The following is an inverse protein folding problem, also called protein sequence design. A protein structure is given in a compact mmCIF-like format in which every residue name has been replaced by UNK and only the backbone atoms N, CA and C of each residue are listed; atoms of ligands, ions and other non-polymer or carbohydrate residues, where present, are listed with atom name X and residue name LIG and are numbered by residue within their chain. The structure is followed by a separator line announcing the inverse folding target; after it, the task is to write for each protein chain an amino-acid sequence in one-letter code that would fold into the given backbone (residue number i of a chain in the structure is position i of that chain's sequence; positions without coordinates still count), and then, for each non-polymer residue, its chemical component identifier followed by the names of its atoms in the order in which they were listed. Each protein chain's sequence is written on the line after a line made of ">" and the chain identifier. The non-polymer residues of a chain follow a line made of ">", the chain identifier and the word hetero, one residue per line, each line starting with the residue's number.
data_IF_451877678462
#
_entry.id   IF_451877678462
#
_cell.length_a   1.000
_cell.length_b   1.000
_cell.length_c   1.000
_cell.angle_alpha   90.00
_cell.angle_beta   90.00
_cell.angle_gamma   90.00
#
_symmetry.space_group_name_H-M   'P 1'
#
loop_
_entity.id
_entity.type
_entity.pdbx_description
1 polymer ?
#
# COMPACT_ATOMS: atom_id res chain seq x y z
N UNK A 1 -4.60 -10.90 44.86
CA UNK A 1 -5.28 -9.79 43.82
C UNK A 1 -5.36 -10.42 42.29
N UNK A 2 -6.01 -10.54 42.06
CA UNK A 2 -6.22 -11.41 40.26
C UNK A 2 -5.65 -10.42 39.51
N UNK A 3 -4.37 -11.06 38.76
CA UNK A 3 -3.44 -10.87 37.46
C UNK A 3 -3.54 -11.04 36.46
N UNK A 4 -3.55 -10.79 35.31
CA UNK A 4 -4.07 -11.53 34.23
C UNK A 4 -2.61 -11.04 33.71
N UNK A 5 -2.14 -12.38 33.16
CA UNK A 5 -0.82 -12.24 32.33
C UNK A 5 -1.46 -12.32 30.88
N UNK A 6 -0.11 -10.97 30.73
CA UNK A 6 -0.81 -10.29 28.69
C UNK A 6 0.92 -10.90 28.68
N UNK A 7 1.01 -11.96 27.47
CA UNK A 7 2.57 -11.98 26.80
C UNK A 7 2.27 -11.50 25.61
N UNK A 8 2.68 -10.75 24.34
CA UNK A 8 2.82 -10.14 23.00
C UNK A 8 3.69 -10.64 22.36
N UNK A 9 3.96 -11.50 21.45
CA UNK A 9 4.87 -12.09 20.54
C UNK A 9 4.90 -11.37 18.96
N UNK A 10 6.05 -10.74 18.62
CA UNK A 10 5.74 -10.13 17.14
C UNK A 10 7.50 -10.93 16.52
N UNK A 11 7.50 -10.78 15.21
CA UNK A 11 8.77 -11.48 14.45
C UNK A 11 8.67 -11.25 12.99
N UNK A 12 9.86 -10.76 12.71
CA UNK A 12 9.61 -10.74 11.24
C UNK A 12 11.25 -11.14 11.09
N UNK A 13 12.13 -11.03 10.03
CA UNK A 13 12.81 -11.96 9.25
C UNK A 13 13.91 -12.07 9.99
N UNK A 14 14.38 -10.89 10.66
CA UNK A 14 15.68 -10.57 11.49
C UNK A 14 15.40 -10.07 13.32
N UNK A 15 14.13 -10.18 13.57
CA UNK A 15 13.92 -9.98 15.00
C UNK A 15 13.00 -10.73 15.36
N UNK A 16 12.76 -11.49 16.99
CA UNK A 16 11.53 -11.58 17.90
C UNK A 16 11.76 -10.69 18.71
N UNK A 17 10.71 -10.19 19.49
CA UNK A 17 10.22 -9.50 20.39
C UNK A 17 9.15 -9.87 21.20
N UNK A 18 9.45 -9.91 22.80
CA UNK A 18 8.22 -10.45 23.43
C UNK A 18 8.46 -9.79 24.40
N UNK A 19 6.84 -9.09 24.70
CA UNK A 19 6.81 -8.04 25.83
C UNK A 19 5.64 -8.95 26.32
N UNK A 20 5.80 -9.00 27.95
CA UNK A 20 5.44 -9.38 29.06
C UNK A 20 4.22 -8.21 29.77
N UNK A 21 3.63 -8.44 30.48
CA UNK A 21 2.82 -7.24 31.03
C UNK A 21 1.82 -8.15 32.40
N UNK A 22 1.43 -7.84 33.29
CA UNK A 22 0.55 -8.05 34.50
C UNK A 22 -0.50 -7.17 34.70
N UNK A 23 -1.88 -7.10 34.28
CA UNK A 23 -2.91 -6.28 34.39
C UNK A 23 -3.34 -6.41 35.37
N UNK A 24 -4.15 -5.71 36.90
CA UNK A 24 -4.88 -5.87 37.67
C UNK A 24 -6.49 -5.65 37.03
N UNK A 25 -6.81 -6.53 37.59
CA UNK A 25 -8.58 -6.93 37.19
C UNK A 25 -9.57 -6.12 38.01
N UNK A 26 -9.27 -5.52 38.87
CA UNK A 26 -10.12 -4.44 39.79
C UNK A 26 -9.92 -3.33 39.07
N UNK A 27 -11.21 -2.92 39.12
CA UNK A 27 -11.42 -1.06 38.64
C UNK A 27 -10.72 -0.27 39.03
N UNK A 28 -9.71 0.20 39.57
CA UNK A 28 -9.17 1.64 39.86
C UNK A 28 -9.96 2.32 40.38
N UNK A 29 -10.65 2.10 41.72
CA UNK A 29 -11.54 3.31 42.10
C UNK A 29 -10.17 4.62 41.68
N UNK A 30 -10.58 5.66 40.78
CA UNK A 30 -10.25 6.95 40.36
C UNK A 30 -10.36 7.90 41.82
N UNK A 31 -9.30 8.16 42.48
CA UNK A 31 -9.53 9.07 43.63
C UNK A 31 -9.78 10.24 42.71
N UNK A 32 -10.91 10.62 43.85
CA UNK A 32 -11.37 12.11 43.83
C UNK A 32 -10.51 12.89 43.83
N UNK A 33 -9.80 13.45 42.67
CA UNK A 33 -9.42 15.04 42.39
C UNK A 33 -9.75 15.24 41.11
N UNK A 34 -10.76 15.84 40.76
CA UNK A 34 -11.44 16.80 39.43
C UNK A 34 -12.61 17.70 40.11
N UNK A 35 -13.68 18.40 40.35
CA UNK A 35 -14.59 19.06 40.66
C UNK A 35 -15.13 19.40 39.04
N UNK A 36 -16.50 19.24 39.43
CA UNK A 36 -16.92 19.92 38.23
C UNK A 36 -17.90 19.05 37.55
N UNK A 37 -18.93 18.40 37.58
CA UNK A 37 -20.71 18.66 36.67
C UNK A 37 -21.28 17.31 37.29
N UNK A 38 -22.18 17.20 38.23
CA UNK A 38 -23.42 16.64 38.41
C UNK A 38 -24.24 16.53 37.76
N UNK A 39 -24.37 15.30 36.77
CA UNK A 39 -25.96 15.11 36.10
C UNK A 39 -26.89 14.72 36.80
N UNK A 40 -27.98 14.58 35.84
CA UNK A 40 -29.24 14.00 36.91
C UNK A 40 -29.37 12.79 36.82
N UNK A 41 -29.84 12.16 37.86
CA UNK A 41 -30.06 10.82 38.21
C UNK A 41 -31.49 10.31 37.28
N UNK A 42 -31.05 9.86 36.22
CA UNK A 42 -32.29 9.23 35.97
C UNK A 42 -32.40 7.90 36.29
N UNK A 43 -33.63 7.51 37.37
CA UNK A 43 -33.41 5.88 37.40
C UNK A 43 -34.28 4.86 36.15
N UNK A 44 -32.33 3.99 36.04
CA UNK A 44 -32.64 2.89 34.97
C UNK A 44 -31.30 2.19 35.21
N UNK A 45 -30.81 1.18 35.67
CA UNK A 45 -29.52 0.78 35.91
C UNK A 45 -28.90 0.45 34.46
N UNK A 46 -28.49 1.50 33.70
CA UNK A 46 -27.99 1.22 32.41
C UNK A 46 -26.28 0.93 32.90
N UNK A 47 -26.27 -0.52 33.00
CA UNK A 47 -25.13 -1.19 33.79
C UNK A 47 -24.25 -1.32 32.52
N UNK A 48 -23.96 -0.56 30.94
CA UNK A 48 -23.34 -0.66 29.81
C UNK A 48 -21.97 -0.38 30.19
N UNK A 49 -20.88 -1.50 30.71
CA UNK A 49 -19.63 -1.28 30.89
C UNK A 49 -19.08 -1.32 29.46
N UNK A 50 -18.93 -0.22 29.09
CA UNK A 50 -18.09 0.11 27.91
C UNK A 50 -17.22 -0.77 27.15
N UNK A 51 -15.69 -1.17 28.01
CA UNK A 51 -15.04 -2.39 27.99
C UNK A 51 -16.31 -3.44 27.25
N UNK A 52 -17.31 -4.03 28.24
CA UNK A 52 -17.83 -5.02 27.80
C UNK A 52 -18.40 -4.94 26.63
N UNK A 53 -19.25 -4.19 26.54
CA UNK A 53 -20.06 -4.08 24.98
C UNK A 53 -18.81 -3.70 23.93
N UNK A 54 -17.50 -3.46 24.09
CA UNK A 54 -16.51 -2.74 22.88
C UNK A 54 -16.47 -4.41 22.80
N UNK A 55 -15.75 -5.14 23.90
CA UNK A 55 -15.02 -7.18 23.67
C UNK A 55 -16.31 -7.68 23.30
N UNK A 56 -17.79 -7.30 23.63
CA UNK A 56 -18.71 -7.89 22.46
C UNK A 56 -18.67 -7.21 20.96
N UNK A 57 -18.41 -6.36 20.85
CA UNK A 57 -18.67 -6.10 19.33
C UNK A 57 -17.13 -6.80 18.76
N UNK A 58 -16.56 -6.40 19.17
CA UNK A 58 -15.23 -7.30 18.41
C UNK A 58 -15.40 -8.47 18.11
N UNK A 59 -15.65 -9.37 19.47
CA UNK A 59 -16.12 -10.73 19.39
C UNK A 59 -17.40 -11.12 18.15
N UNK A 60 -18.57 -10.31 18.10
CA UNK A 60 -19.50 -10.67 17.11
C UNK A 60 -18.93 -10.63 15.93
N UNK A 61 -18.07 -9.36 15.58
CA UNK A 61 -17.27 -8.97 13.83
C UNK A 61 -16.68 -10.21 13.75
N UNK A 62 -15.79 -11.09 14.51
CA UNK A 62 -14.87 -12.03 14.96
C UNK A 62 -15.84 -13.09 14.03
N UNK A 63 -16.97 -13.23 14.86
CA UNK A 63 -17.58 -14.67 14.54
C UNK A 63 -18.37 -14.72 13.04
N UNK A 64 -18.38 -13.48 12.85
CA UNK A 64 -19.70 -13.05 11.20
C UNK A 64 -17.91 -13.14 10.77
N UNK A 65 -17.29 -12.44 10.66
CA UNK A 65 -15.78 -12.90 9.62
C UNK A 65 -15.52 -14.38 9.35
N UNK A 66 -15.45 -15.59 10.82
CA UNK A 66 -15.20 -16.84 10.51
C UNK A 66 -16.13 -17.29 9.94
N UNK A 67 -17.77 -16.83 10.07
CA UNK A 67 -19.21 -17.45 9.41
C UNK A 67 -19.34 -17.42 7.89
N UNK A 68 -18.24 -16.19 7.43
CA UNK A 68 -18.26 -15.95 5.89
C UNK A 68 -16.80 -16.42 5.18
N UNK A 69 -16.01 -16.76 6.23
CA UNK A 69 -14.91 -17.73 5.71
C UNK A 69 -14.72 -19.15 5.61
N UNK A 70 -15.57 -19.84 6.54
CA UNK A 70 -16.16 -21.00 6.80
C UNK A 70 -17.03 -22.02 5.00
N UNK A 71 -15.94 -23.20 5.08
CA UNK A 71 -16.73 -23.90 3.91
C UNK A 71 -17.50 -24.77 4.57
N UNK A 72 -17.95 -24.99 5.68
CA UNK A 72 -18.64 -26.05 6.47
C UNK A 72 -20.22 -25.74 7.27
N UNK A 73 -21.36 -26.27 6.50
CA UNK A 73 -22.48 -25.79 7.13
C UNK A 73 -22.63 -25.92 8.23
N UNK A 74 -22.35 -27.16 8.93
CA UNK A 74 -22.42 -27.38 10.55
C UNK A 74 -21.54 -25.89 11.15
N UNK A 75 -20.38 -25.87 10.84
CA UNK A 75 -19.79 -24.91 11.27
C UNK A 75 -20.16 -23.49 11.08
N UNK A 76 -20.73 -23.03 9.69
CA UNK A 76 -21.40 -22.10 9.75
C UNK A 76 -22.58 -21.92 10.52
N UNK A 77 -23.83 -23.07 10.86
CA UNK A 77 -24.38 -22.81 11.89
C UNK A 77 -24.21 -22.67 13.33
N UNK A 78 -23.42 -22.85 13.85
CA UNK A 78 -22.83 -23.24 15.38
C UNK A 78 -22.47 -21.21 15.36
N UNK A 79 -21.64 -20.89 14.21
CA UNK A 79 -20.76 -19.24 14.05
C UNK A 79 -21.87 -18.66 14.17
N UNK A 80 -22.88 -19.02 13.43
CA UNK A 80 -24.16 -17.96 13.43
C UNK A 80 -25.12 -18.09 14.47
N UNK A 81 -25.03 -19.06 14.84
CA UNK A 81 -26.09 -18.96 16.55
C UNK A 81 -25.11 -18.49 17.66
N UNK A 82 -23.73 -18.84 17.80
CA UNK A 82 -22.80 -17.93 18.93
C UNK A 82 -23.05 -16.35 18.34
N UNK A 83 -22.91 -16.02 17.05
CA UNK A 83 -22.76 -14.48 16.89
C UNK A 83 -24.62 -14.06 17.36
N UNK A 84 -25.27 -14.68 17.18
CA UNK A 84 -26.67 -14.22 17.06
C UNK A 84 -26.79 -13.81 18.60
N UNK A 85 -26.68 -15.16 19.43
CA UNK A 85 -26.98 -14.88 21.33
C UNK A 85 -25.95 -14.05 21.83
N UNK A 86 -24.88 -13.66 21.25
CA UNK A 86 -23.97 -12.56 21.98
C UNK A 86 -24.72 -11.22 21.33
N UNK A 87 -24.73 -11.18 20.37
CA UNK A 87 -25.90 -9.96 19.39
C UNK A 87 -26.92 -9.28 20.09
N UNK A 88 -27.84 -10.64 20.68
CA UNK A 88 -28.56 -10.53 21.74
C UNK A 88 -28.75 -9.89 22.91
N UNK A 89 -27.75 -10.57 23.36
CA UNK A 89 -27.51 -10.50 24.49
C UNK A 89 -26.48 -8.92 25.26
N UNK A 90 -26.01 -8.55 23.73
CA UNK A 90 -24.83 -6.94 23.66
C UNK A 90 -25.90 -6.55 23.49
N UNK A 91 -27.41 -6.27 22.86
CA UNK A 91 -27.96 -5.23 22.44
C UNK A 91 -27.95 -4.64 20.69
N UNK A 92 -27.34 -5.78 20.35
CA UNK A 92 -26.71 -5.30 18.80
C UNK A 92 -27.65 -5.81 17.56
N UNK A 93 -27.48 -4.62 17.35
CA UNK A 93 -28.15 -5.39 15.19
C UNK A 93 -27.03 -5.62 14.37
N UNK A 94 -28.24 -6.57 13.91
CA UNK A 94 -26.20 -7.48 13.22
C UNK A 94 -27.49 -8.70 11.81
N UNK A 95 -26.73 -9.24 10.92
CA UNK A 95 -27.52 -9.76 10.54
C UNK A 95 -28.33 -10.61 10.27
N UNK A 96 -28.04 -11.37 11.89
CA UNK A 96 -28.80 -12.37 12.78
C UNK A 96 -29.97 -12.05 13.71
N UNK A 97 -29.78 -10.66 13.94
CA UNK A 97 -30.40 -10.08 14.45
C UNK A 97 -31.52 -9.66 14.09
N UNK A 98 -32.99 -8.62 14.94
CA UNK A 98 -33.89 -8.12 14.52
C UNK A 98 -34.64 -7.15 15.86
N UNK A 99 -34.95 -5.88 15.18
CA UNK A 99 -35.65 -5.40 16.25
C UNK A 99 -37.13 -5.16 16.19
N UNK A 100 -38.05 -5.59 16.75
CA UNK A 100 -39.54 -5.44 16.54
C UNK A 100 -40.08 -4.36 17.49
N UNK A 101 -40.53 -3.44 17.19
CA UNK A 101 -41.47 -2.43 18.29
C UNK A 101 -43.00 -2.86 17.79
N UNK A 102 -43.36 -2.81 19.10
CA UNK A 102 -44.67 -3.27 19.58
C UNK A 102 -45.55 -1.96 19.29
N UNK A 103 -46.53 -1.73 18.62
CA UNK A 103 -47.44 -0.26 18.18
C UNK A 103 -48.31 -0.39 19.70
N UNK A 104 -48.01 1.04 20.34
CA UNK A 104 -49.04 0.96 21.77
C UNK A 104 -50.54 1.07 21.08
N UNK A 105 -51.29 -0.05 21.77
CA UNK A 105 -52.95 -0.27 21.47
C UNK A 105 -53.48 1.03 22.46
N UNK A 106 -54.47 1.69 21.19
CA UNK A 106 -55.20 1.94 21.68
C UNK A 106 -55.01 3.89 22.20
N UNK A 107 -55.40 4.86 21.02
CA UNK A 107 -56.53 5.82 21.27
C UNK A 107 -57.76 5.64 20.55
N UNK A 108 -58.85 5.98 20.97
CA UNK A 108 -60.49 5.56 20.15
C UNK A 108 -60.42 6.55 19.61
N UNK A 109 -60.76 6.75 18.53
CA UNK A 109 -61.57 7.52 17.19
C UNK A 109 -61.85 8.74 17.87
N UNK A 110 -61.69 10.01 17.25
CA UNK A 110 -62.08 10.92 16.67
C UNK A 110 -61.74 11.46 15.50
N UNK A 111 -62.89 11.18 14.63
CA UNK A 111 -62.95 11.94 13.00
C UNK A 111 -62.74 13.21 13.24
N UNK A 112 -61.78 14.01 12.57
CA UNK A 112 -61.98 14.94 11.54
C UNK A 112 -60.72 15.58 10.80
N UNK A 113 -60.77 16.12 10.02
CA UNK A 113 -59.72 16.12 8.78
C UNK A 113 -59.10 17.07 8.37
N UNK A 114 -57.90 17.64 7.75
CA UNK A 114 -56.86 17.93 6.98
C UNK A 114 -55.76 18.67 8.36
N UNK A 115 -54.48 18.44 7.39
CA UNK A 115 -53.15 18.71 7.47
C UNK A 115 -52.05 18.40 7.40
N UNK A 116 -51.61 17.80 6.28
CA UNK A 116 -50.14 17.89 5.97
C UNK A 116 -49.11 16.89 6.67
N UNK A 117 -48.47 15.86 6.41
CA UNK A 117 -46.95 15.43 6.56
C UNK A 117 -46.60 14.72 4.84
N UNK A 118 -45.49 15.73 5.14
CA UNK A 118 -44.46 15.74 3.69
C UNK A 118 -42.90 15.13 4.81
N UNK A 119 -42.79 13.95 4.09
CA UNK A 119 -41.02 13.25 4.29
C UNK A 119 -40.95 12.02 4.00
N UNK A 120 -40.65 11.68 2.58
CA UNK A 120 -40.16 10.26 1.94
C UNK A 120 -39.14 9.57 2.64
N UNK A 121 -39.09 8.76 3.17
CA UNK A 121 -37.95 8.03 3.58
C UNK A 121 -37.28 6.84 1.98
N UNK A 122 -36.41 6.49 1.79
CA UNK A 122 -36.48 5.56 0.16
C UNK A 122 -37.07 4.18 0.60
N UNK A 123 -37.50 3.72 -0.25
CA UNK A 123 -38.04 1.97 0.36
C UNK A 123 -36.79 1.12 0.17
N UNK A 124 -37.38 0.14 0.89
CA UNK A 124 -36.71 -0.94 1.08
C UNK A 124 -37.03 -1.89 0.07
N UNK A 125 -36.51 -2.29 -1.36
CA UNK A 125 -36.54 -3.36 -2.03
C UNK A 125 -36.15 -4.44 -1.54
N UNK A 126 -36.93 -5.52 -1.13
CA UNK A 126 -36.64 -6.67 -1.25
C UNK A 126 -37.04 -7.04 -1.90
N UNK A 127 -35.34 -7.63 -3.43
CA UNK A 127 -35.90 -8.68 -4.43
C UNK A 127 -35.47 -10.12 -3.80
N UNK A 128 -36.34 -10.68 -3.89
CA UNK A 128 -36.67 -12.48 -4.13
C UNK A 128 -35.51 -13.24 -4.33
N UNK A 129 -35.01 -14.21 -4.00
CA UNK A 129 -34.18 -14.82 -4.65
C UNK A 129 -34.75 -15.86 -5.07
N UNK A 130 -35.45 -15.87 -6.78
CA UNK A 130 -35.82 -17.30 -7.24
C UNK A 130 -35.74 -16.98 -8.80
N UNK A 131 -35.31 -18.42 -8.98
CA UNK A 131 -34.73 -18.46 -10.60
C UNK A 131 -35.51 -18.67 -11.67
N UNK A 132 -35.52 -17.97 -13.17
CA UNK A 132 -35.95 -18.39 -14.04
C UNK A 132 -34.77 -18.28 -15.31
N UNK A 133 -34.73 -19.31 -15.73
CA UNK A 133 -34.35 -19.88 -17.34
C UNK A 133 -33.48 -18.72 -18.07
N UNK A 134 -32.61 -19.18 -18.34
CA UNK A 134 -31.49 -18.79 -19.76
C UNK A 134 -32.20 -18.77 -20.85
N UNK A 135 -31.66 -17.54 -21.81
CA UNK A 135 -31.70 -17.23 -23.15
C UNK A 135 -30.68 -16.34 -23.21
N UNK A 136 -29.38 -16.34 -24.38
CA UNK A 136 -28.35 -15.95 -24.41
C UNK A 136 -27.97 -14.60 -24.79
N UNK A 137 -27.96 -13.63 -24.05
CA UNK A 137 -27.83 -12.42 -24.81
C UNK A 137 -25.59 -12.47 -25.05
N UNK A 138 -25.40 -11.49 -25.79
CA UNK A 138 -24.04 -10.95 -26.50
C UNK A 138 -23.05 -11.29 -25.91
N UNK A 139 -21.71 -12.22 -26.37
CA UNK A 139 -20.62 -12.18 -26.40
C UNK A 139 -20.03 -11.06 -25.41
N UNK A 140 -19.16 -11.27 -24.46
CA UNK A 140 -18.44 -10.73 -23.19
C UNK A 140 -17.51 -9.86 -24.28
N UNK A 141 -17.79 -9.04 -24.26
CA UNK A 141 -16.61 -7.29 -24.77
C UNK A 141 -15.38 -8.07 -24.05
N UNK A 142 -14.55 -8.26 -24.12
CA UNK A 142 -12.98 -8.68 -23.73
C UNK A 142 -12.80 -7.52 -22.84
N UNK A 143 -12.00 -7.75 -21.30
CA UNK A 143 -11.56 -6.47 -21.05
C UNK A 143 -11.06 -5.49 -21.38
N UNK A 144 -11.38 -4.53 -21.27
CA UNK A 144 -10.93 -3.24 -21.52
C UNK A 144 -9.30 -3.41 -21.14
N UNK A 145 -8.60 -3.23 -21.76
CA UNK A 145 -7.04 -3.54 -21.62
C UNK A 145 -6.61 -1.38 -21.26
N UNK A 146 -7.00 -0.78 -20.66
CA UNK A 146 -6.26 0.24 -20.86
C UNK A 146 -4.90 0.10 -20.51
N UNK A 147 -4.27 0.32 -21.61
CA UNK A 147 -2.89 0.77 -21.39
C UNK A 147 -3.07 2.28 -21.32
N UNK A 148 -2.80 2.55 -19.43
CA UNK A 148 -2.80 3.23 -18.79
C UNK A 148 -1.17 3.85 -19.14
N UNK A 149 -1.29 5.26 -19.66
CA UNK A 149 0.37 5.21 -19.86
C UNK A 149 0.98 5.66 -18.66
N UNK A 150 1.73 4.18 -18.68
CA UNK A 150 2.65 3.83 -17.48
C UNK A 150 3.66 5.09 -17.68
N UNK A 151 4.08 5.76 -16.72
CA UNK A 151 5.19 6.64 -16.33
C UNK A 151 5.94 5.12 -15.95
N UNK A 152 7.65 5.67 -17.20
CA UNK A 152 8.64 4.71 -17.23
C UNK A 152 9.34 4.92 -15.85
N UNK A 153 8.91 5.23 -14.34
CA UNK A 153 9.88 5.69 -13.45
C UNK A 153 9.18 4.33 -12.34
N UNK A 154 10.48 3.82 -12.27
CA UNK A 154 10.71 2.76 -11.79
C UNK A 154 12.05 2.15 -11.16
N UNK A 155 12.02 0.96 -10.28
CA UNK A 155 12.76 0.46 -9.67
C UNK A 155 12.92 -0.83 -9.87
N UNK A 156 13.88 -1.70 -10.66
CA UNK A 156 13.78 -2.85 -10.58
C UNK A 156 15.34 -3.58 -10.99
N UNK A 157 15.29 -4.93 -11.11
CA UNK A 157 16.68 -5.38 -10.66
C UNK A 157 17.54 -5.28 -10.08
N UNK A 158 18.71 -4.92 -10.26
CA UNK A 158 20.04 -4.78 -9.19
C UNK A 158 20.13 -3.61 -8.65
N UNK A 159 19.42 -3.12 -7.95
CA UNK A 159 18.22 -2.04 -8.37
C UNK A 159 18.97 -0.88 -9.11
N UNK A 160 18.36 -1.56 -10.63
CA UNK A 160 18.46 -0.17 -11.50
C UNK A 160 17.49 0.93 -11.59
N UNK A 161 17.42 1.98 -11.33
CA UNK A 161 16.28 3.35 -11.30
C UNK A 161 16.22 3.59 -12.71
N UNK A 162 14.91 3.94 -12.80
CA UNK A 162 14.53 4.78 -14.15
C UNK A 162 13.36 5.77 -13.63
N UNK A 163 13.71 6.95 -14.24
CA UNK A 163 13.34 8.47 -13.84
C UNK A 163 12.67 8.66 -15.41
N UNK A 164 11.72 8.86 -15.55
CA UNK A 164 10.83 9.39 -16.58
C UNK A 164 10.48 11.08 -16.49
N UNK A 165 10.95 11.84 -17.39
CA UNK A 165 10.90 13.35 -17.29
C UNK A 165 9.68 13.39 -18.68
N UNK A 166 8.17 13.48 -18.00
CA UNK A 166 7.36 13.50 -19.17
C UNK A 166 7.21 14.76 -20.23
N UNK A 167 7.35 15.32 -19.38
CA UNK A 167 7.48 17.13 -19.75
C UNK A 167 8.38 17.42 -20.88
N UNK A 168 9.88 16.94 -20.31
CA UNK A 168 11.14 16.98 -21.51
C UNK A 168 11.65 16.36 -23.04
N UNK A 169 10.22 14.97 -22.36
CA UNK A 169 10.69 13.73 -23.00
C UNK A 169 11.86 13.23 -23.06
N UNK A 170 12.04 12.98 -21.62
CA UNK A 170 13.86 12.39 -21.19
C UNK A 170 13.49 11.50 -20.24
N UNK A 171 14.38 10.22 -20.55
CA UNK A 171 14.51 9.50 -19.61
C UNK A 171 16.06 9.42 -19.23
N UNK A 172 15.98 9.50 -17.54
CA UNK A 172 17.19 9.22 -17.01
C UNK A 172 17.58 7.92 -16.10
N UNK A 173 17.95 7.03 -16.25
CA UNK A 173 18.63 6.04 -15.53
C UNK A 173 19.67 5.86 -14.94
N UNK A 174 19.69 5.15 -13.58
CA UNK A 174 20.94 5.30 -12.53
C UNK A 174 20.82 4.00 -11.88
N UNK A 175 22.12 3.94 -11.23
CA UNK A 175 22.54 2.48 -10.15
C UNK A 175 22.49 2.77 -8.43
N UNK A 176 21.85 2.13 -7.61
CA UNK A 176 21.97 2.75 -6.53
C UNK A 176 22.29 1.00 -6.00
N UNK A 177 23.57 0.92 -5.56
CA UNK A 177 24.05 -0.17 -4.60
C UNK A 177 24.39 -0.34 -3.31
N UNK A 178 23.34 -1.16 -2.79
CA UNK A 178 22.76 -1.14 -1.51
C UNK A 178 23.53 -2.63 -1.32
N UNK A 179 23.09 -2.87 -0.10
CA UNK A 179 23.44 -4.21 1.15
C UNK A 179 21.83 -4.89 1.58
N UNK A 180 22.45 -6.33 1.34
CA UNK A 180 21.25 -6.88 1.60
C UNK A 180 20.50 -7.01 3.17
N UNK A 181 19.27 -6.09 3.13
CA UNK A 181 18.44 -6.06 4.31
C UNK A 181 18.31 -4.58 4.33
N UNK A 182 18.95 -3.83 3.48
CA UNK A 182 18.72 -2.15 3.72
C UNK A 182 17.30 -2.37 2.86
N UNK A 183 16.75 -0.90 3.75
CA UNK A 183 14.77 -0.56 3.52
C UNK A 183 15.60 0.72 2.75
N UNK A 184 15.39 1.15 1.72
CA UNK A 184 15.13 1.93 0.48
C UNK A 184 13.62 2.74 0.32
N UNK A 185 14.24 3.87 0.78
CA UNK A 185 12.84 4.90 0.81
C UNK A 185 12.37 5.15 -0.95
N UNK A 186 11.60 4.49 -1.19
CA UNK A 186 11.43 4.79 -3.03
C UNK A 186 10.69 5.90 -3.49
N UNK A 187 9.39 6.41 -2.37
CA UNK A 187 8.32 7.33 -3.06
C UNK A 187 8.20 7.66 -1.08
N UNK A 188 7.95 8.90 -0.65
CA UNK A 188 8.19 9.54 0.44
C UNK A 188 6.98 10.96 0.47
N UNK A 189 5.67 10.79 0.44
CA UNK A 189 4.94 11.66 0.59
C UNK A 189 3.70 11.87 1.56
N UNK A 190 4.41 11.43 2.94
CA UNK A 190 3.49 10.93 3.89
C UNK A 190 2.31 11.92 4.46
N UNK A 191 3.12 13.76 4.82
CA UNK A 191 2.60 14.30 5.37
C UNK A 191 1.62 15.34 4.32
N UNK A 192 1.82 14.69 3.00
CA UNK A 192 0.89 15.86 2.06
C UNK A 192 0.00 14.71 1.58
N UNK A 193 0.27 13.56 0.64
CA UNK A 193 -0.61 12.79 0.26
C UNK A 193 -0.57 11.28 1.00
N UNK A 194 -0.38 11.30 2.21
CA UNK A 194 -0.34 10.24 3.15
C UNK A 194 0.40 9.11 3.01
N UNK A 195 1.00 8.75 1.63
CA UNK A 195 1.89 7.95 0.62
C UNK A 195 3.50 7.56 1.27
N UNK A 196 3.59 6.32 1.79
CA UNK A 196 5.08 6.28 1.68
C UNK A 196 5.55 4.45 1.16
N UNK A 197 6.60 4.71 0.05
CA UNK A 197 6.86 3.14 -0.43
C UNK A 197 8.56 3.16 0.57
N UNK A 198 8.90 2.20 0.66
CA UNK A 198 9.57 1.60 0.98
C UNK A 198 10.31 0.15 0.22
N UNK A 199 11.63 -0.15 -0.17
CA UNK A 199 11.69 -1.42 -0.89
C UNK A 199 13.21 -2.30 0.38
N UNK A 200 12.53 -3.13 0.52
CA UNK A 200 14.07 -3.89 1.37
C UNK A 200 14.61 -5.00 0.30
N UNK A 201 15.63 -5.32 0.56
CA UNK A 201 16.70 -5.71 0.02
C UNK A 201 16.85 -6.71 -0.09
N UNK A 202 17.32 -7.99 -1.42
CA UNK A 202 17.84 -9.19 -0.63
C UNK A 202 18.83 -9.43 -1.72
N UNK A 203 20.55 -10.26 -0.78
CA UNK A 203 21.75 -10.40 -1.47
C UNK A 203 21.49 -11.74 -2.56
N UNK A 204 21.82 -11.65 -3.34
CA UNK A 204 22.34 -12.70 -4.24
C UNK A 204 23.85 -12.85 -4.75
N UNK A 205 24.43 -13.98 -4.52
CA UNK A 205 25.96 -14.05 -5.35
C UNK A 205 26.01 -13.52 -6.57
N UNK A 206 27.24 -13.18 -7.20
CA UNK A 206 27.69 -12.60 -8.30
C UNK A 206 27.46 -14.15 -9.42
N UNK A 207 26.97 -13.50 -10.19
CA UNK A 207 27.18 -14.96 -11.68
C UNK A 207 28.79 -14.84 -11.57
N UNK A 208 29.04 -15.80 -12.23
CA UNK A 208 30.71 -16.20 -13.01
C UNK A 208 31.00 -15.40 -13.82
N UNK A 209 32.17 -14.69 -13.42
CA UNK A 209 32.62 -13.61 -14.40
C UNK A 209 32.51 -12.57 -13.90
N UNK A 210 30.97 -12.24 -13.26
CA UNK A 210 30.36 -10.36 -12.79
C UNK A 210 31.80 -9.43 -12.28
N UNK A 211 31.02 -8.81 -12.11
CA UNK A 211 32.31 -7.20 -12.11
C UNK A 211 31.32 -6.99 -10.44
N UNK A 212 30.08 -7.46 -10.32
CA UNK A 212 29.89 -7.39 -8.89
C UNK A 212 30.24 -8.45 -7.99
N UNK A 213 30.43 -7.87 -7.21
CA UNK A 213 30.63 -8.99 -6.16
C UNK A 213 29.55 -10.24 -5.33
N UNK A 214 28.28 -8.94 -5.34
CA UNK A 214 27.42 -9.46 -5.36
C UNK A 214 25.97 -8.46 -5.73
N UNK A 215 24.68 -9.19 -5.77
CA UNK A 215 23.68 -8.18 -6.12
C UNK A 215 22.95 -8.43 -5.43
N UNK A 216 22.24 -7.28 -5.62
CA UNK A 216 20.99 -7.15 -4.43
C UNK A 216 19.48 -6.56 -5.31
N UNK A 217 18.46 -7.52 -4.99
CA UNK A 217 17.28 -7.00 -5.54
C UNK A 217 16.07 -6.65 -4.59
N UNK A 218 14.45 -6.30 -4.78
CA UNK A 218 13.90 -6.08 -3.67
C UNK A 218 13.25 -7.39 -3.50
N UNK A 219 13.33 -7.59 -2.20
CA UNK A 219 12.34 -8.64 -1.50
C UNK A 219 10.61 -8.53 -1.41
N UNK A 220 11.00 -7.34 -0.34
CA UNK A 220 9.42 -6.88 -0.33
C UNK A 220 9.56 -5.36 -0.93
N UNK A 221 8.42 -5.27 -0.99
CA UNK A 221 7.72 -3.74 -1.08
C UNK A 221 6.82 -3.47 -0.38
N UNK A 222 7.17 -2.52 0.70
CA UNK A 222 5.69 -2.05 1.69
C UNK A 222 5.16 -0.62 1.06
N UNK A 223 3.78 -0.42 1.16
CA UNK A 223 3.45 0.63 1.20
C UNK A 223 2.13 1.22 2.21
N UNK A 224 2.88 2.43 3.22
CA UNK A 224 1.99 3.00 3.97
C UNK A 224 0.92 3.86 2.99
N UNK A 225 -0.43 3.81 3.71
CA UNK A 225 -1.38 4.72 3.47
C UNK A 225 -1.88 5.39 4.67
N UNK A 226 -2.16 6.18 4.67
CA UNK A 226 -2.49 7.06 6.21
C UNK A 226 -3.80 8.41 5.66
N UNK A 227 -4.14 8.33 4.27
CA UNK A 227 -4.93 9.43 4.04
C UNK A 227 -5.70 8.09 3.26
N UNK A 228 -6.99 8.37 3.34
CA UNK A 228 -8.15 8.87 4.19
C UNK A 228 -8.29 8.34 5.53
N UNK A 229 -8.05 6.53 5.59
CA UNK A 229 -7.64 5.61 6.27
C UNK A 229 -5.97 5.44 6.60
N UNK A 230 -5.60 4.48 8.14
CA UNK A 230 -4.43 4.40 7.55
C UNK A 230 -4.65 2.61 7.22
N UNK A 231 -3.46 2.03 6.53
CA UNK A 231 -3.67 1.25 6.13
C UNK A 231 -2.16 0.73 5.23
N UNK A 232 -1.82 -0.74 5.78
CA UNK A 232 -0.40 -1.14 5.40
C UNK A 232 -0.26 -2.56 4.44
N UNK A 233 0.52 -2.33 3.55
CA UNK A 233 0.40 -3.19 2.56
C UNK A 233 1.40 -3.58 2.70
N UNK A 234 2.45 -5.00 2.37
CA UNK A 234 2.97 -5.52 2.42
C UNK A 234 3.41 -6.65 1.50
N UNK A 235 4.21 -6.27 0.21
CA UNK A 235 4.19 -7.20 -1.05
C UNK A 235 5.26 -8.12 -1.24
N UNK A 236 4.95 -9.50 -1.37
CA UNK A 236 6.58 -10.27 -1.68
C UNK A 236 6.20 -11.16 -2.84
N UNK A 237 7.05 -11.64 -3.42
CA UNK A 237 6.75 -12.65 -4.69
C UNK A 237 5.94 -13.55 -4.37
N UNK A 238 5.35 -14.03 -3.25
CA UNK A 238 4.13 -15.07 -2.85
C UNK A 238 3.05 -14.44 -2.37
N UNK A 239 3.46 -13.18 -1.50
CA UNK A 239 1.61 -12.88 -1.12
C UNK A 239 2.01 -11.76 -0.74
N UNK A 240 0.78 -11.24 -0.91
CA UNK A 240 0.06 -9.68 -0.83
C UNK A 240 -0.51 -9.66 0.59
N UNK A 241 0.15 -8.88 1.94
CA UNK A 241 -1.09 -8.73 3.06
C UNK A 241 -1.45 -7.21 2.99
N UNK A 242 -2.74 -7.13 2.88
CA UNK A 242 -3.54 -5.49 2.83
C UNK A 242 -4.58 -5.59 4.18
N UNK A 243 -3.63 -4.83 5.01
CA UNK A 243 -4.30 -4.59 6.87
C UNK A 243 -4.26 -2.89 6.75
N UNK A 244 -5.87 -2.56 6.90
CA UNK A 244 -6.71 -1.32 6.58
C UNK A 244 -7.89 -1.63 7.02
N UNK A 245 -8.01 -1.90 7.60
CA UNK A 245 -9.53 -2.45 8.75
C UNK A 245 -9.68 -3.97 9.25
N UNK A 246 -9.77 -5.16 8.24
CA UNK A 246 -9.35 -6.29 8.30
C UNK A 246 -8.10 -6.90 7.69
N UNK A 247 -7.70 -8.07 8.11
CA UNK A 247 -6.62 -7.98 8.10
C UNK A 247 -6.52 -9.58 6.75
N UNK A 248 -5.86 -8.70 5.02
CA UNK A 248 -5.71 -9.62 4.55
C UNK A 248 -4.62 -10.22 3.93
N UNK A 249 -4.69 -11.53 3.74
CA UNK A 249 -3.59 -12.27 2.94
C UNK A 249 -3.95 -12.98 1.81
N UNK A 250 -3.37 -11.95 0.53
CA UNK A 250 -3.60 -12.88 -0.91
C UNK A 250 -2.58 -13.30 -1.45
N UNK A 251 -2.89 -14.82 -1.93
CA UNK A 251 -2.00 -15.38 -2.41
C UNK A 251 -1.38 -14.71 -3.89
N UNK A 252 0.11 -14.40 -3.93
CA UNK A 252 0.05 -13.79 -5.51
C UNK A 252 -0.09 -14.92 -6.93
N UNK A 253 -0.04 -16.06 -6.39
CA UNK A 253 -0.38 -16.83 -7.83
C UNK A 253 -1.84 -17.42 -8.19
N UNK A 254 -3.08 -16.56 -7.29
CA UNK A 254 -4.39 -16.20 -8.10
C UNK A 254 -4.45 -15.11 -7.98
N UNK A 255 -5.57 -14.47 -9.14
CA UNK A 255 -5.91 -13.30 -9.66
C UNK A 255 -7.03 -12.99 -8.66
N UNK A 256 -6.89 -11.54 -7.56
CA UNK A 256 -7.38 -11.20 -6.85
C UNK A 256 -7.93 -10.11 -7.09
N UNK A 257 -8.91 -9.09 -6.65
CA UNK A 257 -9.25 -7.82 -6.83
C UNK A 257 -9.96 -7.92 -5.15
N UNK A 258 -9.26 -6.88 -4.19
CA UNK A 258 -9.66 -6.32 -3.02
C UNK A 258 -10.24 -4.65 -2.71
N UNK A 259 -10.80 -4.32 -2.62
CA UNK A 259 -11.48 -2.54 -2.51
C UNK A 259 -11.55 -2.40 -1.25
N UNK A 260 -10.98 -1.22 -0.61
CA UNK A 260 -11.76 -0.88 0.63
C UNK A 260 -11.40 0.56 0.87
N UNK A 261 -12.32 1.59 1.10
CA UNK A 261 -12.08 3.05 1.39
C UNK A 261 -11.18 3.25 0.53
N UNK A 262 -11.24 3.37 -0.88
CA UNK A 262 -10.70 4.55 -2.21
C UNK A 262 -8.66 3.74 -1.93
N UNK A 263 -8.51 2.28 -1.65
CA UNK A 263 -7.33 1.46 -1.61
C UNK A 263 -8.06 0.42 -2.65
N UNK A 264 -7.18 0.42 -3.57
CA UNK A 264 -7.85 -0.83 -4.03
C UNK A 264 -6.32 -2.01 -4.63
N UNK A 265 -6.77 -2.61 -4.42
CA UNK A 265 -4.89 -3.80 -4.45
C UNK A 265 -5.73 -5.13 -5.44
N UNK A 266 -5.43 -5.02 -6.56
CA UNK A 266 -5.41 -5.71 -7.85
C UNK A 266 -4.18 -7.24 -7.74
N UNK A 267 -4.24 -7.68 -7.52
CA UNK A 267 -2.87 -9.49 -7.85
C UNK A 267 -3.56 -10.08 -8.95
N UNK A 268 -2.69 -9.81 -9.97
CA UNK A 268 -2.70 -10.85 -11.37
C UNK A 268 -1.75 -11.46 -10.69
N UNK A 269 -1.85 -13.09 -11.13
CA UNK A 269 -1.93 -14.98 -11.00
C UNK A 269 -0.17 -14.43 -11.49
N UNK A 270 1.19 -14.45 -10.47
CA UNK A 270 2.19 -14.59 -10.78
C UNK A 270 3.01 -13.70 -12.08
N UNK A 271 2.44 -12.20 -12.07
CA UNK A 271 2.62 -11.57 -12.72
C UNK A 271 2.79 -10.05 -12.13
N UNK A 272 1.89 -9.48 -11.16
CA UNK A 272 2.07 -7.95 -10.84
C UNK A 272 1.13 -7.99 -9.60
N UNK A 273 0.97 -7.00 -8.85
CA UNK A 273 0.23 -6.41 -8.34
C UNK A 273 0.28 -4.84 -8.25
N UNK A 274 -0.90 -4.14 -8.42
CA UNK A 274 -1.23 -2.97 -8.66
C UNK A 274 -2.23 -2.79 -7.89
N UNK A 275 -1.52 -1.54 -6.94
CA UNK A 275 -2.13 -0.72 -5.92
C UNK A 275 -2.95 0.72 -6.15
N UNK A 276 -4.03 1.09 -6.61
CA UNK A 276 -4.42 2.36 -6.76
C UNK A 276 -5.11 3.27 -5.26
N UNK A 277 -4.28 4.21 -5.04
CA UNK A 277 -5.35 5.33 -4.00
C UNK A 277 -5.59 6.28 -4.38
N UNK A 278 -7.04 6.70 -4.08
CA UNK A 278 -7.58 7.03 -4.30
C UNK A 278 -8.33 7.46 -5.94
N UNK A 279 -8.09 6.86 -6.67
CA UNK A 279 -7.96 6.81 -7.93
C UNK A 279 -7.12 7.60 -8.75
N UNK A 280 -6.26 8.28 -7.96
CA UNK A 280 -4.95 9.34 -8.43
C UNK A 280 -3.68 9.02 -8.57
N UNK A 281 -3.08 8.21 -7.42
CA UNK A 281 -1.48 7.42 -7.46
C UNK A 281 -2.37 5.63 -7.66
N UNK A 282 -1.33 5.22 -8.47
CA UNK A 282 -1.32 3.91 -8.88
C UNK A 282 0.45 3.56 -9.22
N UNK A 283 -0.23 2.17 -8.22
CA UNK A 283 1.51 1.87 -8.46
C UNK A 283 1.11 0.27 -9.13
N UNK A 284 2.74 0.05 -9.28
CA UNK A 284 2.42 -1.66 -10.54
C UNK A 284 3.82 -2.25 -9.86
N UNK A 285 3.47 -3.52 -9.08
CA UNK A 285 4.87 -4.30 -8.27
C UNK A 285 4.71 -5.59 -9.16
N UNK A 286 5.89 -5.35 -9.87
CA UNK A 286 6.28 -6.47 -11.24
C UNK A 286 6.98 -7.65 -9.86
N UNK A 287 6.31 -8.86 -10.65
CA UNK A 287 6.79 -10.40 -9.76
C UNK A 287 7.55 -11.30 -11.07
N UNK A 288 8.84 -10.99 -10.36
CA UNK A 288 10.06 -11.90 -10.87
C UNK A 288 9.94 -13.29 -10.36
N UNK A 289 10.03 -14.35 -10.98
CA UNK A 289 9.80 -15.30 -10.77
C UNK A 289 10.84 -16.97 -11.26
N UNK A 290 11.60 -17.17 -10.79
CA UNK A 290 12.33 -18.28 -11.09
C UNK A 290 11.89 -19.66 -10.76
N UNK A 291 11.75 -20.62 -11.93
CA UNK A 291 11.22 -21.86 -11.92
C UNK A 291 12.38 -22.89 -11.28
N UNK A 292 13.71 -22.45 -11.94
CA UNK A 292 15.00 -23.29 -11.98
C UNK A 292 16.17 -22.59 -11.59
N UNK A 293 16.09 -21.69 -10.22
CA UNK A 293 16.91 -20.61 -10.10
C UNK A 293 18.53 -20.77 -9.93
N UNK A 294 19.41 -20.41 -10.75
CA UNK A 294 20.58 -20.50 -10.42
C UNK A 294 20.89 -19.71 -9.11
N UNK A 295 22.40 -20.27 -8.43
CA UNK A 295 22.94 -19.68 -7.05
C UNK A 295 22.37 -17.69 -7.39
N UNK A 296 22.74 -17.41 -8.16
CA UNK A 296 22.85 -16.28 -8.55
C UNK A 296 21.31 -15.04 -8.78
N UNK A 297 20.25 -16.04 -8.85
CA UNK A 297 18.84 -15.70 -9.14
C UNK A 297 18.16 -15.55 -7.57
N UNK A 298 17.19 -14.70 -7.30
CA UNK A 298 16.15 -15.07 -6.57
C UNK A 298 15.02 -14.28 -7.11
N UNK A 299 13.90 -14.81 -6.90
CA UNK A 299 12.79 -14.01 -6.94
C UNK A 299 12.50 -12.71 -6.29
N UNK A 300 12.22 -12.08 -6.65
CA UNK A 300 12.47 -10.54 -6.42
C UNK A 300 11.13 -10.00 -7.18
N UNK A 301 10.87 -8.41 -6.61
CA UNK A 301 10.41 -7.40 -7.02
C UNK A 301 10.44 -6.11 -7.73
N UNK A 302 10.13 -5.40 -9.04
CA UNK A 302 10.32 -4.52 -9.42
C UNK A 302 9.00 -3.60 -8.97
N UNK A 303 9.26 -1.75 -8.54
CA UNK A 303 8.70 -1.01 -8.22
C UNK A 303 7.98 -0.05 -9.63
N UNK A 304 6.98 0.31 -9.93
CA UNK A 304 6.78 1.29 -10.98
C UNK A 304 5.65 2.16 -11.00
N UNK A 305 5.99 3.55 -10.78
CA UNK A 305 5.29 4.49 -10.48
C UNK A 305 3.91 4.49 -11.64
N UNK A 306 2.54 3.90 -11.72
CA UNK A 306 1.70 4.47 -13.10
C UNK A 306 1.11 5.52 -13.15
N UNK A 307 1.01 6.19 -12.26
CA UNK A 307 0.09 7.14 -11.73
C UNK A 307 0.45 7.71 -10.42
N UNK A 308 1.43 9.33 -10.50
CA UNK A 308 1.46 10.29 -9.74
C UNK A 308 0.75 11.54 -9.30
N UNK A 309 -0.34 11.43 -9.94
CA UNK A 309 -0.98 12.63 -9.71
C UNK A 309 -1.75 13.20 -8.39
N UNK A 310 -2.01 12.10 -7.98
CA UNK A 310 -2.34 12.04 -6.38
C UNK A 310 -1.08 12.76 -5.37
N UNK A 311 0.24 12.34 -5.86
CA UNK A 311 1.12 12.60 -4.85
C UNK A 311 1.17 14.24 -5.13
N UNK A 312 2.36 14.81 -3.87
CA UNK A 312 2.33 16.32 -3.92
C UNK A 312 3.77 16.62 -4.40
N UNK A 313 3.67 18.36 -4.42
CA UNK A 313 4.78 18.46 -5.34
C UNK A 313 6.23 18.41 -4.39
N UNK A 314 5.98 18.24 -3.12
CA UNK A 314 6.98 17.75 -2.19
C UNK A 314 7.56 16.28 -1.95
N UNK A 315 6.63 15.56 -2.66
CA UNK A 315 7.15 13.98 -2.87
C UNK A 315 8.76 13.50 -2.70
N UNK A 316 9.13 13.03 -1.88
CA UNK A 316 10.46 13.04 -1.72
C UNK A 316 11.06 11.35 -2.46
N UNK A 317 12.12 10.94 -2.13
CA UNK A 317 12.40 9.79 -1.92
C UNK A 317 13.68 9.34 -3.32
N UNK A 318 13.70 8.10 -2.99
CA UNK A 318 14.98 7.91 -4.50
C UNK A 318 13.87 7.85 -5.76
N UNK A 319 12.79 8.02 -5.67
CA UNK A 319 11.86 7.96 -7.12
C UNK A 319 11.42 9.22 -7.05
N UNK A 320 10.48 9.47 -6.01
CA UNK A 320 9.80 10.51 -5.71
C UNK A 320 10.19 12.06 -6.02
N UNK A 321 11.67 12.28 -5.58
CA UNK A 321 12.52 13.44 -5.62
C UNK A 321 12.45 14.01 -6.79
N UNK A 322 12.14 13.06 -7.96
CA UNK A 322 11.81 13.80 -9.32
C UNK A 322 10.43 14.13 -10.29
N UNK A 323 9.25 13.55 -9.66
CA UNK A 323 7.90 13.47 -10.55
C UNK A 323 7.96 14.67 -10.44
N UNK A 324 7.76 15.26 -10.05
CA UNK A 324 7.40 17.13 -10.12
C UNK A 324 8.89 18.12 -10.77
N UNK A 325 9.50 17.37 -11.16
CA UNK A 325 10.75 18.59 -11.55
C UNK A 325 10.97 18.08 -13.25
N UNK A 326 11.91 19.05 -13.52
CA UNK A 326 12.01 19.57 -15.16
C UNK A 326 13.62 18.75 -15.24
N UNK A 327 13.89 18.41 -16.54
CA UNK A 327 15.63 17.91 -16.61
C UNK A 327 15.80 17.97 -17.82
N UNK A 328 16.90 18.76 -18.03
CA UNK A 328 17.69 19.15 -19.40
C UNK A 328 18.96 18.67 -19.57
N UNK A 329 18.99 18.45 -20.93
CA UNK A 329 20.71 18.06 -21.56
C UNK A 329 21.38 19.64 -21.27
N UNK A 330 22.42 19.76 -21.12
CA UNK A 330 23.76 20.32 -22.11
C UNK A 330 24.60 19.92 -22.66
N UNK A 331 24.76 20.32 -23.96
CA UNK A 331 25.80 19.98 -25.12
C UNK A 331 25.07 18.97 -25.96
N UNK A 332 25.73 19.14 -27.10
CA UNK A 332 25.24 18.13 -28.47
C UNK A 332 25.16 16.49 -27.88
N UNK A 333 23.71 15.94 -27.94
CA UNK A 333 23.81 14.81 -27.38
C UNK A 333 24.57 13.93 -28.58
N UNK A 334 25.50 13.17 -28.42
CA UNK A 334 26.30 12.17 -28.89
C UNK A 334 25.45 11.00 -28.77
N UNK A 335 24.19 11.02 -29.78
CA UNK A 335 23.40 9.06 -29.74
C UNK A 335 24.21 8.92 -30.93
N UNK A 336 24.42 7.45 -30.56
CA UNK A 336 25.17 6.64 -31.17
C UNK A 336 24.22 6.56 -32.42
N UNK A 337 24.37 6.96 -33.97
CA UNK A 337 24.13 6.91 -35.41
C UNK A 337 23.30 5.22 -35.53
N UNK A 338 22.45 5.34 -35.83
CA UNK A 338 21.75 3.86 -36.28
C UNK A 338 22.47 3.17 -37.18
N UNK A 339 23.25 3.47 -37.78
CA UNK A 339 24.07 2.96 -38.90
C UNK A 339 25.09 3.04 -38.88
N UNK A 340 25.75 2.59 -37.81
CA UNK A 340 27.49 2.28 -37.77
C UNK A 340 27.81 0.34 -37.13
N UNK A 341 28.19 -0.52 -38.02
CA UNK A 341 28.26 -1.62 -38.26
C UNK A 341 29.84 -1.86 -37.68
N UNK A 342 30.36 -0.69 -36.67
CA UNK A 342 31.66 -0.80 -36.38
C UNK A 342 31.98 -0.22 -35.29
N UNK A 343 32.68 -0.78 -34.41
CA UNK A 343 33.18 -0.44 -32.58
C UNK A 343 34.01 0.78 -33.84
N UNK A 344 33.86 2.18 -32.27
CA UNK A 344 34.41 3.48 -32.65
C UNK A 344 35.66 3.38 -32.14
N UNK A 345 36.53 3.49 -32.71
CA UNK A 345 37.92 3.79 -32.75
C UNK A 345 38.26 5.05 -31.27
N UNK A 346 38.88 5.36 -30.24
CA UNK A 346 38.87 6.25 -29.50
C UNK A 346 39.86 7.37 -30.06
N UNK A 347 39.21 8.12 -31.38
CA UNK A 347 39.88 9.23 -31.22
C UNK A 347 40.15 10.67 -30.13
N UNK A 348 41.10 10.53 -29.62
CA UNK A 348 42.00 11.55 -28.63
C UNK A 348 41.38 12.87 -29.26
N UNK A 349 40.73 13.83 -28.64
CA UNK A 349 40.28 15.14 -28.78
C UNK A 349 39.09 15.30 -28.03
N UNK A 350 38.66 15.53 -27.47
CA UNK A 350 37.70 17.00 -26.58
C UNK A 350 36.41 17.09 -27.08
N UNK A 351 35.62 15.58 -26.81
CA UNK A 351 34.22 14.94 -26.80
C UNK A 351 33.59 16.37 -25.28
N UNK A 352 32.36 16.87 -25.73
CA UNK A 352 31.79 17.94 -24.89
C UNK A 352 31.22 17.15 -24.15
N UNK A 353 31.73 16.66 -22.79
CA UNK A 353 30.83 15.66 -21.74
C UNK A 353 29.15 15.86 -21.69
N UNK A 354 28.23 15.27 -21.95
CA UNK A 354 26.44 14.94 -22.08
C UNK A 354 26.20 16.04 -20.26
N UNK A 355 26.11 16.64 -20.09
CA UNK A 355 25.49 16.67 -18.87
C UNK A 355 23.90 17.27 -18.43
N UNK A 356 23.07 16.53 -17.64
CA UNK A 356 22.50 16.04 -17.09
C UNK A 356 22.19 17.82 -15.82
N UNK A 357 21.07 18.49 -16.17
CA UNK A 357 20.51 19.34 -15.43
C UNK A 357 19.52 19.09 -14.90
N UNK A 358 19.06 19.30 -13.41
CA UNK A 358 17.81 18.57 -12.92
C UNK A 358 18.50 19.09 -11.04
N UNK A 359 16.79 19.86 -11.03
CA UNK A 359 17.00 20.38 -9.53
C UNK A 359 18.49 20.66 -9.20
N UNK A 360 18.81 21.72 -9.86
CA UNK A 360 20.14 22.45 -9.93
C UNK A 360 21.26 21.60 -9.39
N UNK A 361 21.07 20.11 -9.85
CA UNK A 361 22.22 19.57 -9.96
C UNK A 361 22.67 19.15 -11.55
N UNK A 362 24.35 19.05 -11.55
CA UNK A 362 24.71 19.47 -12.63
C UNK A 362 25.68 17.82 -12.89
N UNK A 363 25.24 16.76 -13.63
CA UNK A 363 25.66 15.42 -13.54
C UNK A 363 26.19 14.80 -15.16
N UNK A 364 27.16 14.30 -14.68
CA UNK A 364 27.70 13.67 -16.01
C UNK A 364 26.99 12.41 -17.14
N UNK A 365 26.66 12.67 -17.88
CA UNK A 365 25.41 11.35 -18.83
C UNK A 365 26.14 10.89 -19.34
N UNK A 366 25.96 9.31 -19.76
CA UNK A 366 25.68 8.74 -21.33
C UNK A 366 24.44 7.88 -21.54
N UNK A 367 24.60 7.97 -22.85
CA UNK A 367 23.54 7.41 -23.26
C UNK A 367 23.81 5.91 -23.51
N UNK A 368 22.46 5.45 -22.86
CA UNK A 368 22.03 3.40 -23.09
C UNK A 368 21.35 3.39 -23.04
N UNK A 369 21.07 2.37 -23.53
CA UNK A 369 19.30 1.82 -23.63
C UNK A 369 19.48 0.11 -22.74
N UNK A 370 18.32 -0.04 -22.07
CA UNK A 370 17.53 -0.51 -20.99
C UNK A 370 16.49 -1.42 -21.10
N UNK A 371 16.21 -2.47 -20.85
CA UNK A 371 14.68 -3.23 -20.69
C UNK A 371 14.41 -3.60 -19.21
N UNK A 372 12.87 -2.62 -19.49
CA UNK A 372 11.86 -2.64 -18.38
C UNK A 372 10.54 -4.00 -18.47
N UNK A 373 9.90 -3.90 -18.02
CA UNK A 373 8.49 -4.90 -17.21
C UNK A 373 9.19 -6.16 -17.60
N UNK A 374 10.19 -6.79 -17.32
CA UNK A 374 10.25 -8.35 -17.12
C UNK A 374 11.18 -8.76 -18.75
N UNK A 375 11.71 -7.21 -19.30
CA UNK A 375 12.22 -7.58 -20.70
C UNK A 375 11.20 -7.16 -22.16
N UNK A 376 9.95 -7.00 -21.65
CA UNK A 376 8.97 -6.31 -22.82
C UNK A 376 9.23 -4.96 -23.37
N UNK A 377 9.50 -4.36 -22.80
CA UNK A 377 10.12 -2.81 -23.18
C UNK A 377 11.25 -2.27 -22.94
N UNK A 378 12.05 -2.36 -24.75
CA UNK A 378 13.20 -1.22 -24.21
C UNK A 378 13.19 0.46 -24.12
N UNK A 379 14.15 0.86 -23.14
CA UNK A 379 13.86 2.27 -23.17
C UNK A 379 15.48 2.23 -23.63
N UNK A 380 15.17 3.63 -24.29
CA UNK A 380 16.49 4.98 -24.23
C UNK A 380 16.45 5.36 -23.04
N UNK A 381 17.67 5.73 -22.10
CA UNK A 381 18.07 6.28 -21.11
C UNK A 381 19.27 6.99 -21.05
N UNK A 382 19.59 8.31 -20.77
CA UNK A 382 20.64 9.36 -19.90
C UNK A 382 21.11 8.40 -18.78
N UNK A 383 22.49 7.60 -18.85
CA UNK A 383 22.50 7.38 -17.45
C UNK A 383 24.00 8.05 -16.51
N UNK A 384 23.09 8.18 -15.59
CA UNK A 384 24.49 9.18 -14.62
C UNK A 384 25.38 8.26 -14.14
N UNK A 385 26.59 8.66 -14.60
CA UNK A 385 27.60 7.62 -13.61
C UNK A 385 27.60 7.83 -12.71
N UNK A 386 27.42 8.92 -11.87
CA UNK A 386 27.11 8.93 -10.50
C UNK A 386 25.81 9.55 -10.54
N UNK A 387 25.08 8.49 -9.46
CA UNK A 387 23.84 8.77 -8.60
C UNK A 387 24.20 9.75 -7.38
N UNK A 388 25.28 9.89 -6.79
CA UNK A 388 25.56 10.56 -5.79
C UNK A 388 25.13 12.24 -5.99
N UNK A 389 25.86 12.54 -7.28
CA UNK A 389 25.64 13.83 -7.95
C UNK A 389 24.15 14.33 -8.37
N UNK A 390 23.09 13.16 -8.47
CA UNK A 390 22.06 13.33 -9.16
C UNK A 390 21.03 13.35 -7.93
N UNK A 391 21.40 12.55 -6.55
CA UNK A 391 20.23 12.82 -5.87
C UNK A 391 20.34 14.00 -4.84
N UNK A 392 19.58 14.56 -4.10
CA UNK A 392 19.30 15.37 -3.10
C UNK A 392 20.51 14.99 -1.90
N UNK A 393 20.09 13.88 -1.76
CA UNK A 393 21.19 13.15 -0.55
C UNK A 393 22.06 12.34 -0.24
N UNK A 394 22.75 11.60 0.45
CA UNK A 394 23.50 10.53 0.29
C UNK A 394 22.84 9.51 0.64
N UNK A 395 23.79 8.25 0.52
CA UNK A 395 22.78 6.76 0.53
C UNK A 395 21.96 6.84 1.82
N UNK A 396 22.61 7.30 3.05
CA UNK A 396 22.36 6.54 3.81
C UNK A 396 20.61 7.43 4.60
N UNK A 397 20.61 8.48 3.87
CA UNK A 397 19.64 9.42 3.72
C UNK A 397 18.29 9.02 3.50
N UNK A 398 18.71 7.71 2.39
CA UNK A 398 17.10 7.12 2.07
C UNK A 398 16.78 5.67 2.43
N UNK A 399 17.76 5.96 3.56
CA UNK A 399 17.33 4.47 4.44
C UNK A 399 16.74 4.40 5.05
N UNK A 400 15.89 3.73 5.04
CA UNK A 400 14.49 3.50 6.38
C UNK A 400 14.86 2.50 7.54
N UNK A 401 14.69 2.60 8.65
CA UNK A 401 14.67 1.98 10.09
C UNK A 401 13.65 0.48 10.04
N UNK A 402 12.91 0.65 9.71
CA UNK A 402 12.15 -0.29 9.79
C UNK A 402 10.90 -0.50 8.19
N UNK A 403 10.74 -1.41 7.89
CA UNK A 403 9.56 -1.17 6.22
C UNK A 403 8.62 -0.48 6.36
N UNK A 404 7.81 0.19 7.21
CA UNK A 404 6.80 1.25 7.43
C UNK A 404 6.91 2.62 7.73
N UNK A 405 8.38 2.71 7.73
CA UNK A 405 9.10 3.74 8.56
C UNK A 405 8.74 5.37 7.25
N UNK A 406 7.82 6.07 8.32
CA UNK A 406 7.54 7.29 7.23
C UNK A 406 8.35 8.09 8.20
N UNK A 407 9.03 8.53 8.69
CA UNK A 407 10.01 9.55 9.16
C UNK A 407 10.40 10.55 8.14
N UNK A 408 10.18 11.63 7.72
CA UNK A 408 10.61 12.20 6.52
C UNK A 408 11.44 13.10 7.02
N UNK A 409 13.23 12.59 7.01
CA UNK A 409 14.81 13.43 7.72
C UNK A 409 14.81 14.28 6.89
N UNK A 410 14.25 14.87 5.54
CA UNK A 410 14.15 15.46 4.24
C UNK A 410 14.09 16.98 4.63
N UNK A 411 13.38 17.35 5.65
CA UNK A 411 12.78 18.44 6.14
C UNK A 411 13.95 19.37 5.91
N UNK A 412 14.24 20.46 5.50
CA UNK A 412 14.68 21.73 4.95
C UNK A 412 15.52 22.49 6.43
N UNK A 413 16.74 22.65 6.15
CA UNK A 413 17.56 23.22 6.55
C UNK A 413 16.84 25.05 6.54
N UNK A 414 16.45 25.06 7.74
CA UNK A 414 15.99 25.88 8.66
C UNK A 414 17.12 26.49 9.39
N UNK A 415 18.09 26.99 9.58
CA UNK A 415 18.58 27.72 9.96
C UNK A 415 18.28 27.66 11.97
N UNK A 416 19.16 27.08 12.43
CA UNK A 416 19.02 27.42 13.98
C UNK A 416 20.01 27.68 14.17
N UNK A 417 20.37 29.00 14.07
CA UNK A 417 21.23 29.91 14.26
C UNK A 417 20.34 30.54 15.85
N UNK A 418 21.18 30.46 16.90
CA UNK A 418 21.15 31.17 18.24
C UNK A 418 21.49 32.66 17.88
#
# INVERSE_FOLDING_TARGET
>A
MDRLHVEVTASNSKKFVVLKTDVPVEPQKAGNDVTGNARPKGEGEEDSNPLRRLWSYLTVKELLSSWLQSGNEQEKEQLRQKAQALAVNSHFLTPFTSIKLKKPLQLKKLEDPYGMSAATGPETVMQSLQGSNLQPGPALKKPYNPRIKVSKTSADGDPHFVVDFALNKLTVCFNIDGQPGDILRLVSDHLDSGVTVNGELIGAPAPPNGHKKQRTYFRTITILVNKPERSYLEVTPRRVILDGGDRLVLPCNQSVVVGCRGLEVSVSANANVTVTIQGTVAFVILIHLYKKPAPYQRDHLGFYISSSKGLSGNCHGLLGQFLNQDARLTGEPARPSKNATSPPLPKAGGGSETVLKVKGHQVPVVWKQRKIYNGEEQIDCWFARNATQLLDGEYKDYLAAHPFDSETTFSLGTSRGL
#
